data_IF_339326505171
#
_entry.id   IF_339326505171
#
_cell.length_a   1.000
_cell.length_b   1.000
_cell.length_c   1.000
_cell.angle_alpha   90.00
_cell.angle_beta   90.00
_cell.angle_gamma   90.00
#
_symmetry.space_group_name_H-M   'P 1'
#
loop_
_entity.id
_entity.type
_entity.pdbx_description
1 polymer ?
#
# COMPACT_ATOMS: atom_id res chain seq x y z
N UNK A 1 -26.91 -8.44 -20.17
CA UNK A 1 -27.37 -8.68 -18.83
C UNK A 1 -26.32 -9.90 -18.88
N UNK A 2 -24.98 -9.54 -17.69
CA UNK A 2 -25.09 -9.18 -16.29
C UNK A 2 -23.98 -8.12 -16.39
N UNK A 3 -24.57 -7.26 -15.18
CA UNK A 3 -23.53 -5.73 -14.91
C UNK A 3 -22.51 -6.60 -13.66
N UNK A 4 -21.54 -7.00 -13.35
CA UNK A 4 -20.80 -6.71 -12.33
C UNK A 4 -20.46 -5.90 -11.58
N UNK A 5 -20.93 -5.69 -10.88
CA UNK A 5 -20.65 -4.39 -9.93
C UNK A 5 -19.74 -4.60 -8.68
N UNK A 6 -18.63 -3.56 -8.67
CA UNK A 6 -17.23 -3.95 -8.08
C UNK A 6 -18.28 -3.08 -6.09
N UNK A 7 -18.02 -4.14 -5.73
CA UNK A 7 -18.30 -3.41 -4.36
C UNK A 7 -17.01 -3.40 -3.95
N UNK A 8 -16.57 -2.29 -3.20
CA UNK A 8 -15.41 -2.33 -2.12
C UNK A 8 -15.82 -2.23 -0.90
N UNK A 9 -14.96 -3.34 -0.78
CA UNK A 9 -15.11 -4.10 1.20
C UNK A 9 -14.74 -2.77 2.16
N UNK A 10 -15.80 -1.73 2.39
CA UNK A 10 -15.51 -1.19 3.36
C UNK A 10 -14.74 -1.42 4.55
N UNK A 11 -13.92 -0.97 5.47
CA UNK A 11 -13.99 -1.64 6.82
C UNK A 11 -14.88 -0.82 7.61
N UNK A 12 -16.10 -1.13 8.31
CA UNK A 12 -16.50 -0.36 9.09
C UNK A 12 -16.18 -0.34 10.26
N UNK A 13 -15.31 0.61 10.47
CA UNK A 13 -15.39 1.04 12.23
C UNK A 13 -16.28 2.02 12.89
N UNK A 14 -17.31 0.81 13.48
CA UNK A 14 -19.13 1.45 14.14
C UNK A 14 -18.31 1.66 15.51
N UNK A 15 -17.81 3.19 15.59
CA UNK A 15 -18.07 3.78 17.01
C UNK A 15 -19.55 3.99 16.50
N UNK A 16 -20.17 3.47 18.03
CA UNK A 16 -21.63 3.47 18.45
C UNK A 16 -21.84 5.36 18.71
N UNK A 17 -22.65 5.83 18.58
CA UNK A 17 -23.51 6.92 19.18
C UNK A 17 -24.33 7.33 19.26
N UNK A 18 -25.59 7.79 19.83
CA UNK A 18 -26.85 7.83 19.68
C UNK A 18 -27.43 9.23 18.93
N UNK A 19 -28.75 9.23 17.89
CA UNK A 19 -29.78 9.95 17.99
C UNK A 19 -29.14 11.62 17.99
N UNK A 20 -29.06 12.51 16.84
CA UNK A 20 -29.21 14.10 16.81
C UNK A 20 -30.86 14.78 17.50
N UNK A 21 -30.41 16.09 18.14
CA UNK A 21 -31.58 16.58 17.84
C UNK A 21 -30.88 18.01 17.56
N UNK A 22 -31.38 19.03 17.09
CA UNK A 22 -31.12 20.05 16.10
C UNK A 22 -30.82 21.54 16.37
N UNK A 23 -30.05 22.50 16.15
CA UNK A 23 -30.13 23.63 15.64
C UNK A 23 -29.41 24.77 15.36
N UNK A 24 -29.17 25.05 14.65
CA UNK A 24 -28.24 26.10 14.19
C UNK A 24 -27.49 27.31 14.92
N UNK A 25 -26.54 27.60 13.93
CA UNK A 25 -25.40 29.15 14.55
C UNK A 25 -24.00 28.76 14.21
N UNK A 26 -23.70 30.09 13.54
CA UNK A 26 -22.45 29.98 13.02
C UNK A 26 -21.52 30.11 13.91
N UNK A 27 -20.76 29.17 13.60
CA UNK A 27 -19.18 28.96 14.39
C UNK A 27 -17.77 28.31 13.39
N UNK A 28 -17.12 29.36 12.99
CA UNK A 28 -15.76 29.21 12.65
C UNK A 28 -15.48 27.63 13.04
N UNK A 29 -15.23 26.53 12.15
CA UNK A 29 -14.54 26.01 12.20
C UNK A 29 -12.78 25.78 12.77
N UNK A 30 -12.69 25.83 14.01
CA UNK A 30 -11.12 25.45 13.97
C UNK A 30 -10.72 24.87 13.22
N UNK A 31 -9.32 25.04 12.51
CA UNK A 31 -8.65 24.31 11.50
C UNK A 31 -8.61 23.06 12.41
N UNK A 32 -8.76 22.05 11.96
CA UNK A 32 -8.76 20.65 12.49
C UNK A 32 -7.72 19.82 12.87
N UNK A 33 -6.55 20.23 13.82
CA UNK A 33 -5.38 19.78 14.10
C UNK A 33 -5.23 18.86 13.52
N UNK A 34 -3.92 18.81 12.26
CA UNK A 34 -3.18 17.85 11.88
C UNK A 34 -2.47 17.23 12.37
N UNK A 35 -3.29 15.82 13.16
CA UNK A 35 -2.57 14.90 13.92
C UNK A 35 -2.16 13.91 13.07
N UNK A 36 -1.12 13.56 12.96
CA UNK A 36 -0.15 12.70 11.78
C UNK A 36 -1.09 11.47 11.89
N UNK A 37 -1.43 11.04 10.58
CA UNK A 37 -2.06 10.18 9.85
C UNK A 37 -0.69 9.31 10.43
N UNK A 38 -1.39 7.85 11.50
CA UNK A 38 -0.44 7.03 11.53
C UNK A 38 0.15 6.40 10.74
N UNK A 39 1.88 6.29 11.01
CA UNK A 39 2.50 5.74 9.59
C UNK A 39 2.29 4.26 9.48
N UNK A 40 2.31 4.43 8.76
CA UNK A 40 1.95 2.39 8.01
C UNK A 40 3.02 1.69 7.71
N UNK A 41 3.69 0.70 8.75
CA UNK A 41 4.28 -0.06 8.16
C UNK A 41 3.88 -1.46 7.93
N UNK A 42 3.40 -1.97 6.89
CA UNK A 42 3.15 -2.85 6.34
C UNK A 42 4.17 -4.44 6.31
N UNK A 43 5.24 -3.74 6.97
CA UNK A 43 6.17 -5.57 6.44
C UNK A 43 6.46 -5.82 7.58
N UNK A 44 6.32 -5.04 9.01
CA UNK A 44 6.14 -5.13 10.53
C UNK A 44 4.77 -5.83 10.75
N UNK A 45 3.98 -5.16 10.40
CA UNK A 45 2.01 -5.39 10.15
C UNK A 45 1.73 -6.96 10.20
N UNK A 46 2.48 -7.55 8.76
CA UNK A 46 2.44 -8.49 7.98
C UNK A 46 3.35 -9.85 8.95
N UNK A 47 4.53 -9.20 9.28
CA UNK A 47 5.41 -10.34 10.00
C UNK A 47 4.57 -10.56 11.51
N UNK A 48 4.17 -9.70 11.93
CA UNK A 48 3.24 -9.96 13.39
C UNK A 48 2.35 -10.83 13.21
N UNK A 49 1.43 -10.40 12.03
CA UNK A 49 0.11 -11.19 11.71
C UNK A 49 0.58 -12.82 11.35
N UNK A 50 1.84 -13.11 10.38
CA UNK A 50 1.92 -14.73 10.12
C UNK A 50 2.53 -15.24 11.28
N UNK A 51 2.89 -14.22 12.35
CA UNK A 51 3.41 -15.29 13.82
C UNK A 51 2.27 -15.30 15.01
N UNK A 52 1.45 -14.90 14.40
CA UNK A 52 0.17 -14.72 15.60
C UNK A 52 -1.09 -15.66 14.85
N UNK A 53 -1.42 -15.73 13.39
CA UNK A 53 -2.37 -16.36 13.05
C UNK A 53 -2.17 -17.49 12.73
N UNK A 54 -3.25 -18.60 12.67
CA UNK A 54 -3.74 -19.38 12.62
C UNK A 54 -3.51 -20.34 11.35
N UNK A 55 -3.10 -21.51 11.19
CA UNK A 55 -2.90 -22.05 10.26
C UNK A 55 -3.99 -21.71 8.57
N UNK A 56 -5.70 -21.72 9.06
CA UNK A 56 -6.84 -21.59 8.32
C UNK A 56 -6.55 -19.93 7.72
N UNK A 57 -6.07 -18.94 8.81
CA UNK A 57 -6.16 -17.46 8.47
C UNK A 57 -4.64 -17.55 7.28
N UNK A 58 -3.76 -18.22 7.54
CA UNK A 58 -2.45 -18.47 6.76
C UNK A 58 -2.70 -18.91 5.49
N UNK A 59 -3.58 -19.88 5.31
CA UNK A 59 -3.96 -20.56 4.14
C UNK A 59 -4.83 -19.74 3.35
N UNK A 60 -6.19 -19.05 3.78
CA UNK A 60 -6.38 -17.65 3.57
C UNK A 60 -6.17 -16.75 3.12
N UNK A 61 -5.01 -16.14 3.22
CA UNK A 61 -3.71 -15.32 2.75
C UNK A 61 -2.90 -15.79 1.29
N UNK A 62 -2.67 -17.09 1.87
CA UNK A 62 -2.67 -17.89 0.26
C UNK A 62 -3.44 -17.57 -0.93
N UNK A 63 -4.78 -18.20 -0.47
CA UNK A 63 -6.00 -17.83 -1.36
C UNK A 63 -6.14 -16.60 -1.94
N UNK A 64 -6.20 -16.06 -0.68
CA UNK A 64 -6.37 -14.24 -1.40
C UNK A 64 -5.68 -13.54 -2.47
N UNK A 65 -4.24 -14.25 -2.42
CA UNK A 65 -3.14 -13.87 -3.31
C UNK A 65 -3.25 -14.42 -4.65
N UNK A 66 -3.82 -15.93 -4.42
CA UNK A 66 -3.96 -16.39 -5.53
C UNK A 66 -5.08 -15.97 -6.56
N UNK A 67 -6.02 -15.10 -5.84
CA UNK A 67 -7.31 -14.48 -6.58
C UNK A 67 -6.92 -13.11 -7.05
N UNK A 68 -6.39 -12.33 -6.16
CA UNK A 68 -5.98 -11.05 -6.33
C UNK A 68 -4.97 -10.78 -7.40
N UNK A 69 -4.76 -9.52 -8.20
CA UNK A 69 -3.63 -9.24 -9.04
C UNK A 69 -2.58 -8.49 -8.07
N UNK A 70 -1.64 -8.44 -8.98
CA UNK A 70 -0.30 -7.81 -7.77
C UNK A 70 -0.58 -6.60 -7.29
N UNK A 71 0.08 -6.14 -6.53
CA UNK A 71 -0.08 -4.74 -5.35
C UNK A 71 -0.10 -3.81 -6.11
N UNK A 72 -0.82 -2.44 -5.52
CA UNK A 72 -0.78 -1.26 -6.61
C UNK A 72 -0.19 -0.16 -5.45
N UNK A 73 0.22 0.55 -6.25
CA UNK A 73 1.15 1.59 -5.75
C UNK A 73 -0.36 2.57 -4.77
N UNK A 74 0.19 3.28 -3.59
CA UNK A 74 -0.57 3.66 -2.62
C UNK A 74 0.14 4.99 -2.09
N UNK A 75 -0.47 6.26 -2.46
CA UNK A 75 0.01 7.64 -2.12
C UNK A 75 -1.28 8.38 -1.61
N UNK A 76 -0.43 9.07 -0.39
CA UNK A 76 -1.51 9.99 0.09
C UNK A 76 -1.17 11.38 -0.53
N UNK A 77 -2.68 11.69 -1.07
CA UNK A 77 -2.65 13.13 -2.16
C UNK A 77 -2.53 14.05 -1.64
N UNK A 78 -2.47 14.21 0.25
CA UNK A 78 -2.37 15.10 0.76
C UNK A 78 -0.93 15.41 0.94
N UNK A 79 0.01 14.78 0.77
CA UNK A 79 1.57 14.66 1.09
C UNK A 79 2.19 15.37 -0.34
N UNK A 80 1.38 15.01 -1.50
CA UNK A 80 1.46 15.76 -2.72
C UNK A 80 0.92 17.29 -2.60
N UNK A 81 -0.19 17.52 -2.76
CA UNK A 81 -0.83 18.90 -2.79
C UNK A 81 -0.53 19.95 -1.71
N UNK A 82 0.68 19.35 -0.30
CA UNK A 82 1.18 20.27 0.75
C UNK A 82 2.62 20.45 0.73
N UNK A 83 3.22 19.60 -0.39
CA UNK A 83 4.65 19.79 -0.64
C UNK A 83 4.78 21.28 -1.60
N UNK A 84 6.47 21.85 -1.33
CA UNK A 84 6.35 22.90 -1.32
C UNK A 84 6.64 22.92 -3.04
N UNK A 85 7.04 21.37 -3.64
CA UNK A 85 7.04 21.22 -4.87
C UNK A 85 6.28 20.36 -5.78
N UNK A 86 4.77 20.89 -5.15
CA UNK A 86 3.81 19.79 -5.94
C UNK A 86 3.85 19.13 -7.32
N UNK A 87 4.05 20.40 -8.13
CA UNK A 87 4.28 19.86 -9.62
C UNK A 87 5.39 18.82 -9.96
N UNK A 88 6.40 18.86 -9.44
CA UNK A 88 7.75 18.11 -9.81
C UNK A 88 7.08 16.76 -9.12
N UNK A 89 6.55 16.99 -8.09
CA UNK A 89 6.67 15.71 -7.25
C UNK A 89 5.06 14.62 -7.86
N UNK A 90 4.39 15.48 -8.10
CA UNK A 90 3.25 14.73 -8.96
C UNK A 90 3.94 13.86 -10.60
N UNK A 91 4.42 14.71 -10.96
CA UNK A 91 5.14 14.25 -12.33
C UNK A 91 6.47 13.33 -12.14
N UNK A 92 7.15 13.01 -11.13
CA UNK A 92 7.24 12.20 -10.31
C UNK A 92 7.20 10.37 -9.80
N UNK A 93 6.01 11.24 -9.31
CA UNK A 93 5.06 10.08 -8.98
C UNK A 93 4.66 9.19 -9.96
N UNK A 94 4.13 10.13 -10.94
CA UNK A 94 3.64 9.48 -12.13
C UNK A 94 4.36 8.15 -12.70
N UNK A 95 5.81 8.88 -12.94
CA UNK A 95 6.62 8.02 -14.03
C UNK A 95 7.04 6.93 -12.80
N UNK A 96 7.55 7.32 -11.45
CA UNK A 96 7.41 6.34 -10.73
C UNK A 96 6.05 5.03 -10.20
N UNK A 97 5.12 5.43 -10.66
CA UNK A 97 3.56 4.04 -10.98
C UNK A 97 4.35 3.41 -12.14
N UNK A 98 4.30 3.70 -13.35
CA UNK A 98 4.78 3.04 -14.45
C UNK A 98 6.02 2.17 -14.19
N UNK A 99 7.01 2.86 -13.25
CA UNK A 99 7.92 1.54 -13.25
C UNK A 99 7.92 0.59 -11.78
N UNK A 100 6.97 1.11 -10.76
CA UNK A 100 5.91 0.16 -10.22
C UNK A 100 5.21 -0.82 -10.68
N UNK A 101 4.95 -0.44 -11.31
CA UNK A 101 3.76 -1.78 -12.01
C UNK A 101 4.05 -2.51 -13.10
N UNK A 102 5.37 -1.78 -13.51
CA UNK A 102 6.20 -3.09 -14.13
C UNK A 102 6.88 -4.10 -13.03
N UNK A 103 7.50 -3.48 -12.21
CA UNK A 103 8.24 -4.40 -11.14
C UNK A 103 6.67 -5.48 -10.53
N UNK A 104 5.53 -5.03 -10.10
CA UNK A 104 4.22 -5.18 -9.49
C UNK A 104 4.10 -6.88 -10.02
N UNK A 105 3.64 -6.51 -11.26
CA UNK A 105 3.77 -7.76 -12.30
C UNK A 105 4.59 -9.17 -12.18
N UNK A 106 5.86 -8.43 -12.18
CA UNK A 106 6.94 -9.67 -11.81
C UNK A 106 6.78 -10.03 -10.71
N UNK A 107 6.82 -9.62 -9.50
CA UNK A 107 6.94 -9.78 -7.98
C UNK A 107 5.52 -10.58 -8.25
N UNK A 108 4.59 -10.17 -8.19
CA UNK A 108 3.53 -11.19 -8.46
C UNK A 108 3.76 -12.66 -8.88
N UNK A 109 3.96 -13.04 -10.34
CA UNK A 109 4.39 -13.79 -11.15
C UNK A 109 5.40 -14.99 -10.07
N UNK A 110 6.10 -14.21 -9.73
CA UNK A 110 7.28 -14.54 -8.93
C UNK A 110 6.65 -15.51 -7.14
N UNK A 111 5.47 -14.57 -6.58
CA UNK A 111 4.77 -14.71 -5.49
C UNK A 111 3.85 -16.06 -5.70
N UNK A 112 3.44 -16.04 -6.79
CA UNK A 112 2.43 -17.31 -7.16
C UNK A 112 3.49 -18.26 -7.66
N UNK A 113 4.57 -18.26 -8.01
CA UNK A 113 5.89 -19.09 -7.92
C UNK A 113 5.78 -20.05 -6.89
N UNK A 114 6.06 -19.24 -5.97
CA UNK A 114 6.76 -19.22 -4.22
C UNK A 114 5.30 -20.38 -3.99
N UNK A 115 4.40 -19.98 -3.97
CA UNK A 115 2.88 -20.62 -3.35
C UNK A 115 3.04 -21.85 -3.80
N UNK A 116 2.92 -21.93 -5.26
CA UNK A 116 2.83 -23.73 -6.03
C UNK A 116 4.28 -24.09 -5.67
N UNK A 117 5.30 -23.12 -5.89
CA UNK A 117 6.30 -24.70 -5.20
C UNK A 117 6.18 -24.69 -3.89
N UNK A 118 5.97 -24.10 -2.92
CA UNK A 118 5.63 -24.36 -1.52
C UNK A 118 4.21 -25.49 -1.10
N UNK A 119 3.42 -25.46 -1.93
CA UNK A 119 2.37 -26.51 -1.51
C UNK A 119 2.73 -27.73 -2.40
N UNK A 120 3.38 -27.92 -3.43
CA UNK A 120 3.89 -29.08 -4.00
C UNK A 120 5.08 -30.28 -3.02
N UNK A 121 6.27 -29.00 -2.54
CA UNK A 121 6.82 -29.34 -1.56
C UNK A 121 6.51 -29.72 -0.04
N UNK A 122 4.98 -29.56 0.15
CA UNK A 122 4.58 -29.91 1.47
C UNK A 122 4.64 -29.33 2.36
N UNK A 123 4.70 -27.67 2.23
CA UNK A 123 5.63 -26.54 3.34
C UNK A 123 4.01 -26.07 3.49
N UNK A 124 4.44 -25.48 5.00
CA UNK A 124 3.46 -24.63 5.85
C UNK A 124 3.19 -23.35 5.33
N UNK A 125 1.54 -23.28 5.52
CA UNK A 125 1.37 -21.50 5.02
C UNK A 125 2.18 -20.62 5.83
N UNK A 126 2.76 -20.76 6.47
CA UNK A 126 3.57 -19.63 7.33
C UNK A 126 5.01 -19.93 6.53
N UNK A 127 5.71 -20.89 6.46
CA UNK A 127 6.42 -20.97 5.28
C UNK A 127 6.78 -20.63 4.09
N UNK A 128 5.68 -20.68 3.33
CA UNK A 128 5.25 -19.92 2.14
C UNK A 128 5.31 -18.34 2.05
N UNK A 129 4.72 -17.76 3.26
CA UNK A 129 4.15 -16.79 3.45
C UNK A 129 5.79 -16.17 3.91
N UNK A 130 6.82 -16.48 4.68
CA UNK A 130 7.77 -15.96 5.36
C UNK A 130 8.86 -15.96 3.96
N UNK A 131 8.66 -16.71 2.58
CA UNK A 131 9.37 -16.74 1.51
C UNK A 131 8.66 -15.73 0.83
N UNK A 132 7.71 -15.20 0.78
CA UNK A 132 7.19 -14.03 0.52
C UNK A 132 7.42 -12.87 0.61
N UNK A 133 7.83 -12.92 2.40
CA UNK A 133 8.16 -11.64 3.15
C UNK A 133 9.78 -11.38 2.07
N UNK A 134 10.54 -12.67 2.11
CA UNK A 134 11.78 -12.48 1.88
C UNK A 134 11.65 -11.81 0.33
N UNK A 135 11.09 -12.32 -0.59
CA UNK A 135 10.48 -11.83 -2.20
C UNK A 135 10.65 -10.62 -1.74
N UNK A 136 9.89 -9.88 -1.14
CA UNK A 136 9.05 -9.01 -0.71
C UNK A 136 10.15 -7.49 -0.50
N UNK A 137 11.38 -8.50 0.63
CA UNK A 137 12.67 -7.67 1.51
C UNK A 137 13.43 -7.19 0.37
N UNK A 138 13.56 -8.14 -0.94
CA UNK A 138 14.92 -7.93 -2.38
C UNK A 138 13.79 -6.89 -3.44
N UNK A 139 12.47 -6.81 -3.39
CA UNK A 139 12.32 -5.08 -4.66
C UNK A 139 13.02 -4.43 -4.06
N UNK A 140 12.86 -3.43 -5.02
CA UNK A 140 13.03 -2.06 -4.89
C UNK A 140 12.88 -1.10 -4.00
N UNK A 141 13.69 0.35 -3.70
CA UNK A 141 12.75 0.66 -3.18
C UNK A 141 11.70 1.54 -3.15
N UNK A 142 11.94 1.41 -4.65
CA UNK A 142 10.58 2.30 -5.00
C UNK A 142 9.24 1.08 -5.26
N UNK A 143 9.32 0.05 -5.43
CA UNK A 143 8.32 -0.97 -4.81
C UNK A 143 7.92 -0.48 -3.41
N UNK A 144 8.93 -1.05 -2.41
CA UNK A 144 8.64 -0.79 -1.34
C UNK A 144 7.63 0.32 -0.68
N UNK A 145 8.15 1.60 -1.44
CA UNK A 145 7.62 2.66 -0.65
C UNK A 145 6.47 2.76 -1.51
N UNK A 146 5.92 2.22 -2.44
CA UNK A 146 4.74 2.29 -3.23
C UNK A 146 3.90 1.57 -2.13
N UNK A 147 4.08 0.33 -1.45
CA UNK A 147 3.31 -0.46 -0.66
C UNK A 147 3.34 0.07 0.62
N UNK A 148 4.35 0.51 0.84
CA UNK A 148 4.54 0.87 2.58
C UNK A 148 5.14 -0.16 3.32
N UNK A 149 6.00 -0.69 2.92
CA UNK A 149 7.04 -2.01 2.90
C UNK A 149 8.17 -1.89 3.79
N UNK A 150 8.21 -1.72 5.60
CA UNK A 150 9.16 -1.01 5.79
C UNK A 150 10.07 0.18 5.30
N UNK A 151 8.97 0.86 5.21
CA UNK A 151 9.23 2.36 4.10
C UNK A 151 8.18 3.12 4.14
N UNK A 152 8.17 4.48 4.08
CA UNK A 152 7.37 5.07 4.21
C UNK A 152 6.33 5.24 2.75
N UNK A 153 5.25 6.13 2.62
CA UNK A 153 4.70 6.07 1.25
C UNK A 153 5.73 6.73 0.17
N UNK A 154 5.30 7.06 -1.02
CA UNK A 154 5.77 7.26 -2.16
C UNK A 154 6.02 8.40 -1.88
N UNK A 155 4.91 9.34 -1.76
CA UNK A 155 4.62 10.71 -1.78
C UNK A 155 5.15 11.67 0.01
N UNK A 156 5.19 10.70 0.80
CA UNK A 156 5.97 11.24 2.00
C UNK A 156 6.99 11.77 1.80
N UNK A 157 7.32 12.98 2.41
CA UNK A 157 8.38 13.99 2.22
C UNK A 157 9.93 13.22 2.48
N UNK A 158 10.31 12.51 3.27
CA UNK A 158 11.11 12.11 3.80
C UNK A 158 12.05 10.79 3.07
N UNK A 159 10.96 10.71 1.99
CA UNK A 159 11.18 9.58 1.01
C UNK A 159 11.67 10.40 -0.37
N UNK A 160 11.72 12.00 -0.77
CA UNK A 160 11.77 12.52 -2.19
C UNK A 160 13.19 12.11 -2.46
N UNK A 161 14.34 12.14 -1.67
CA UNK A 161 15.27 12.36 -2.39
C UNK A 161 15.41 10.59 -2.91
N UNK A 162 14.91 9.37 -2.22
CA UNK A 162 14.53 7.94 -3.08
C UNK A 162 13.90 8.35 -4.14
N UNK A 163 13.06 9.10 -3.98
CA UNK A 163 11.95 9.01 -5.09
C UNK A 163 12.58 9.90 -6.69
N UNK A 164 13.80 10.80 -6.48
CA UNK A 164 14.55 11.24 -7.22
C UNK A 164 15.76 10.63 -7.43
N UNK A 165 15.74 9.73 -7.10
CA UNK A 165 16.93 8.41 -7.21
C UNK A 165 16.52 7.58 -8.26
N UNK A 166 15.10 7.24 -7.56
CA UNK A 166 14.18 5.98 -8.13
C UNK A 166 13.62 6.94 -9.84
N UNK A 167 13.71 8.10 -10.41
CA UNK A 167 13.62 8.46 -11.32
C UNK A 167 14.10 9.91 -11.58
N UNK A 168 15.82 9.53 -12.47
CA UNK A 168 16.46 10.57 -12.10
C UNK A 168 16.42 10.71 -13.46
N UNK A 169 15.30 10.48 -14.62
CA UNK A 169 15.13 11.22 -16.18
C UNK A 169 14.16 12.26 -15.79
N UNK A 170 13.55 12.30 -14.79
CA UNK A 170 12.52 13.02 -14.67
C UNK A 170 13.07 14.72 -14.93
N UNK A 171 12.39 15.11 -16.13
CA UNK A 171 12.26 16.59 -16.56
C UNK A 171 11.36 17.22 -16.47
N UNK A 172 11.02 18.13 -15.55
CA UNK A 172 10.03 19.19 -15.54
C UNK A 172 10.14 20.07 -17.01
N UNK A 173 8.87 19.50 -17.74
CA UNK A 173 8.82 20.56 -18.93
C UNK A 173 8.14 21.98 -19.29
N UNK A 174 7.48 22.28 -17.99
CA UNK A 174 6.81 23.29 -17.74
C UNK A 174 7.60 24.27 -16.41
N UNK A 175 9.11 23.91 -15.92
CA UNK A 175 9.84 24.53 -14.81
C UNK A 175 10.73 26.06 -15.62
#
# INVERSE_FOLDING_TARGET
MYVNGYTATNYVNRVSNATVDSAGGASNSPVKSSGSEPEIDNRESYINYINSATEEQLAGSIDAIKTYGPPIAMFRMSDIVNAANQDELHGRIGRAIDHFDAEAQQYHTQELAIINEGEQAGKSSKEILQEIVALRDQQSELFKMGTNWGSKGLAHPDNYEKLVAATPNYVNLYA
#
